data_IF_842724532057
#
_entry.id   IF_842724532057
#
_cell.length_a   1.000
_cell.length_b   1.000
_cell.length_c   1.000
_cell.angle_alpha   90.00
_cell.angle_beta   90.00
_cell.angle_gamma   90.00
#
_symmetry.space_group_name_H-M   'P 1'
#
loop_
_entity.id
_entity.type
_entity.pdbx_description
1 polymer ?
#
# COMPACT_ATOMS: atom_id res chain seq x y z
N UNK A 1 46.30 40.40 43.14
CA UNK A 1 46.83 39.38 42.33
C UNK A 1 46.26 38.52 41.87
N UNK A 2 45.24 38.77 42.02
CA UNK A 2 44.04 37.50 41.93
C UNK A 2 42.81 37.84 40.46
N UNK A 3 42.31 38.64 39.89
CA UNK A 3 41.95 38.91 39.01
C UNK A 3 41.84 38.23 37.19
N UNK A 4 43.46 38.31 36.90
CA UNK A 4 43.48 37.49 35.72
C UNK A 4 43.57 36.04 35.38
N UNK A 5 43.82 35.54 36.53
CA UNK A 5 43.85 34.05 36.89
C UNK A 5 42.39 33.34 36.82
N UNK A 6 41.69 34.55 37.63
CA UNK A 6 40.06 34.04 37.74
C UNK A 6 39.00 34.27 35.98
N UNK A 7 39.84 35.29 35.10
CA UNK A 7 39.45 35.29 34.06
C UNK A 7 39.80 34.39 33.06
N UNK A 8 40.93 33.96 33.17
CA UNK A 8 41.16 32.39 32.46
C UNK A 8 40.51 31.32 32.87
N UNK A 9 40.82 31.16 33.92
CA UNK A 9 39.63 30.10 34.43
C UNK A 9 38.25 29.79 33.72
N UNK A 10 37.88 30.82 34.11
CA UNK A 10 36.70 31.12 33.28
C UNK A 10 36.21 30.90 31.64
N UNK A 11 37.08 31.29 31.47
CA UNK A 11 37.09 31.31 29.89
C UNK A 11 37.37 29.76 29.56
N UNK A 12 38.22 29.24 29.79
CA UNK A 12 38.47 27.45 29.89
C UNK A 12 37.27 26.94 30.19
N UNK A 13 36.77 26.66 31.40
CA UNK A 13 35.55 26.62 31.84
C UNK A 13 34.06 26.87 30.61
N UNK A 14 34.26 28.13 30.00
CA UNK A 14 32.87 27.85 29.32
C UNK A 14 33.28 27.59 27.65
N UNK A 15 34.68 27.39 27.66
CA UNK A 15 35.01 26.83 26.17
C UNK A 15 35.01 24.83 26.36
N UNK A 16 35.40 24.37 27.75
CA UNK A 16 35.07 22.88 28.08
C UNK A 16 33.80 22.39 27.93
N UNK A 17 32.73 23.92 28.24
CA UNK A 17 31.14 23.44 28.21
C UNK A 17 30.70 23.43 27.11
N UNK A 18 31.29 24.47 26.42
CA UNK A 18 31.05 24.99 24.56
C UNK A 18 31.37 23.48 24.23
N UNK A 19 32.60 22.51 24.21
CA UNK A 19 33.11 21.52 23.68
C UNK A 19 32.19 20.09 23.87
N UNK A 20 31.65 19.98 25.21
CA UNK A 20 30.59 19.24 25.37
C UNK A 20 29.77 19.07 24.95
N UNK A 21 28.80 20.76 24.97
CA UNK A 21 27.61 20.80 24.08
C UNK A 21 28.00 20.00 22.86
N UNK A 22 28.78 20.69 22.32
CA UNK A 22 28.56 19.75 20.54
C UNK A 22 29.00 18.35 20.69
N UNK A 23 29.86 17.97 21.22
CA UNK A 23 29.52 16.50 21.68
C UNK A 23 28.65 16.07 21.90
N UNK A 24 27.58 16.45 22.68
CA UNK A 24 26.14 15.81 23.09
C UNK A 24 25.59 16.05 21.94
N UNK A 25 25.30 17.28 21.27
CA UNK A 25 24.03 17.50 20.22
C UNK A 25 24.90 16.34 18.82
N UNK A 26 25.78 15.73 18.90
CA UNK A 26 26.79 15.68 17.71
C UNK A 26 26.14 13.97 18.03
N UNK A 27 26.25 13.49 19.41
CA UNK A 27 26.20 12.20 19.97
C UNK A 27 24.36 11.91 19.60
N UNK A 28 23.21 12.75 20.32
CA UNK A 28 22.05 13.06 19.56
C UNK A 28 21.63 12.84 18.39
N UNK A 29 22.53 13.71 17.00
CA UNK A 29 21.70 13.70 16.09
C UNK A 29 22.59 12.51 15.56
N UNK A 30 23.52 11.56 15.74
CA UNK A 30 23.79 10.30 15.50
C UNK A 30 23.04 9.17 16.22
N UNK A 31 22.72 8.79 17.46
CA UNK A 31 21.62 8.18 17.56
C UNK A 31 20.02 8.55 16.69
N UNK A 32 19.63 9.52 16.63
CA UNK A 32 18.65 10.15 15.95
C UNK A 32 18.84 9.26 14.28
N UNK A 33 19.57 9.62 14.30
CA UNK A 33 20.15 8.94 12.13
C UNK A 33 20.01 7.88 12.71
N UNK A 34 20.61 6.91 13.48
CA UNK A 34 20.82 5.24 13.63
C UNK A 34 19.32 4.64 13.93
N UNK A 35 18.38 5.29 14.53
CA UNK A 35 17.14 4.86 14.73
C UNK A 35 15.92 5.03 13.22
N UNK A 36 16.41 5.99 12.70
CA UNK A 36 16.35 6.17 11.20
C UNK A 36 16.44 5.06 10.76
N UNK A 37 17.82 4.85 10.36
CA UNK A 37 18.52 4.10 9.42
C UNK A 37 18.21 2.32 9.94
N UNK A 38 18.12 2.11 10.94
CA UNK A 38 17.64 0.62 11.40
C UNK A 38 16.55 0.30 10.85
N UNK A 39 15.71 0.81 10.59
CA UNK A 39 14.35 0.28 10.11
C UNK A 39 13.90 0.52 7.98
N UNK A 40 15.28 1.00 7.63
CA UNK A 40 15.29 1.36 6.41
C UNK A 40 16.05 -0.38 5.75
N UNK A 41 15.50 -0.97 5.05
CA UNK A 41 16.24 -1.98 4.63
C UNK A 41 16.84 -1.58 3.12
N UNK A 42 17.90 -1.62 2.44
CA UNK A 42 17.81 -1.52 1.01
C UNK A 42 17.41 -2.56 0.47
N UNK A 43 16.61 -2.03 -0.71
CA UNK A 43 16.01 -2.95 -1.22
C UNK A 43 16.58 -3.07 -2.48
N UNK A 44 17.10 -3.93 -2.63
CA UNK A 44 17.65 -4.20 -3.99
C UNK A 44 17.29 -5.62 -4.62
N UNK A 45 16.89 -4.88 -6.08
CA UNK A 45 16.09 -5.89 -6.45
C UNK A 45 17.42 -6.05 -8.09
N UNK A 46 17.33 -7.46 -8.73
CA UNK A 46 18.10 -7.31 -9.88
C UNK A 46 17.06 -7.97 -10.99
N UNK A 47 17.54 -7.81 -11.83
CA UNK A 47 17.25 -7.95 -13.71
C UNK A 47 16.70 -9.24 -13.27
N UNK A 48 15.65 -9.50 -13.71
CA UNK A 48 14.63 -10.59 -13.61
C UNK A 48 14.25 -11.14 -12.79
N UNK A 49 14.12 -10.26 -11.15
CA UNK A 49 13.64 -10.32 -10.19
C UNK A 49 11.90 -10.19 -10.45
N UNK A 50 11.15 -11.16 -9.80
CA UNK A 50 9.49 -10.44 -9.62
C UNK A 50 9.33 -9.12 -8.23
N UNK A 51 8.43 -8.40 -8.71
CA UNK A 51 8.02 -7.67 -7.99
C UNK A 51 6.82 -7.39 -8.16
N UNK A 52 6.09 -6.41 -6.69
CA UNK A 52 4.51 -6.18 -7.01
C UNK A 52 4.84 -4.73 -7.21
N UNK A 53 4.19 -3.88 -7.70
CA UNK A 53 4.13 -2.34 -8.38
C UNK A 53 2.82 -2.02 -6.81
N UNK A 54 3.01 -1.15 -6.07
CA UNK A 54 2.19 0.04 -5.31
C UNK A 54 1.15 0.28 -5.59
N UNK A 55 -0.15 0.45 -5.48
CA UNK A 55 -0.85 1.05 -5.74
C UNK A 55 -1.39 1.97 -5.10
N UNK A 56 -0.63 3.43 -4.83
CA UNK A 56 -1.26 4.59 -4.46
C UNK A 56 -2.13 5.13 -5.19
N UNK A 57 -3.19 6.25 -4.60
CA UNK A 57 -4.56 6.57 -5.17
C UNK A 57 -3.11 8.50 -6.23
N UNK A 58 -2.81 7.66 -7.26
CA UNK A 58 -1.76 8.55 -7.84
C UNK A 58 -2.91 9.40 -8.64
N UNK A 59 -2.96 10.99 -8.46
CA UNK A 59 -3.73 11.80 -9.17
C UNK A 59 -3.98 11.66 -10.41
N UNK A 60 -4.68 10.78 -11.46
CA UNK A 60 -4.93 9.87 -12.40
C UNK A 60 -4.88 9.10 -12.39
N UNK A 61 -4.24 7.68 -11.68
CA UNK A 61 -4.04 6.61 -11.93
C UNK A 61 -4.82 5.67 -11.02
N UNK A 62 -5.54 4.79 -12.02
CA UNK A 62 -6.63 3.67 -11.39
C UNK A 62 -6.88 3.73 -10.07
N UNK A 63 -8.25 4.19 -10.02
CA UNK A 63 -8.52 3.07 -9.03
C UNK A 63 -9.20 2.07 -8.89
N UNK A 64 -8.44 1.05 -8.67
CA UNK A 64 -9.14 -0.02 -8.79
C UNK A 64 -9.98 -0.78 -7.41
N UNK A 65 -11.37 -0.27 -7.95
CA UNK A 65 -12.50 -0.56 -7.47
C UNK A 65 -13.12 1.31 -6.27
N UNK A 66 -13.73 1.02 -6.80
CA UNK A 66 -14.95 1.80 -6.00
C UNK A 66 -15.23 0.97 -4.39
N UNK A 67 -14.12 1.27 -3.34
CA UNK A 67 -14.08 1.19 -2.17
C UNK A 67 -14.65 -0.32 -1.58
N UNK A 68 -14.38 -1.09 -2.15
CA UNK A 68 -13.69 -2.26 -0.93
C UNK A 68 -12.97 -1.79 0.41
N UNK A 69 -13.34 -2.52 1.57
CA UNK A 69 -12.20 -1.86 2.78
C UNK A 69 -10.81 -2.58 2.16
N UNK A 70 -10.79 -3.62 1.59
CA UNK A 70 -9.80 -4.48 1.36
C UNK A 70 -9.10 -4.13 -0.14
N UNK A 71 -9.13 -3.06 -0.78
CA UNK A 71 -8.55 -2.87 -1.96
C UNK A 71 -7.03 -3.58 -1.71
N UNK A 72 -6.94 -3.64 -2.95
CA UNK A 72 -5.37 -4.26 -3.20
C UNK A 72 -4.44 -2.77 -3.27
N UNK A 73 -3.36 -2.94 -2.40
CA UNK A 73 -2.40 -1.68 -2.32
C UNK A 73 -1.50 -2.24 -3.44
N UNK A 74 -1.12 -3.65 -4.01
CA UNK A 74 0.14 -3.66 -4.91
C UNK A 74 -0.91 -4.38 -6.00
N UNK A 75 0.10 -4.19 -7.50
CA UNK A 75 -0.59 -5.38 -8.51
C UNK A 75 0.34 -5.92 -9.01
N UNK A 76 0.01 -7.47 -8.97
CA UNK A 76 1.29 -7.87 -10.42
C UNK A 76 2.52 -8.60 -9.61
N UNK A 77 2.44 -9.56 -9.95
CA UNK A 77 4.36 -9.90 -10.19
C UNK A 77 5.12 -9.35 -11.86
N UNK A 78 5.14 -8.05 -11.23
CA UNK A 78 6.06 -7.73 -12.46
C UNK A 78 7.81 -8.04 -12.72
N UNK A 79 8.23 -8.07 -14.08
CA UNK A 79 9.46 -8.52 -14.14
C UNK A 79 9.95 -7.39 -14.10
N UNK A 80 11.48 -7.36 -13.34
CA UNK A 80 12.50 -6.40 -13.56
C UNK A 80 13.06 -6.26 -14.57
N UNK A 81 13.25 -6.04 -16.21
CA UNK A 81 13.97 -5.47 -17.32
C UNK A 81 15.62 -5.08 -16.87
N UNK A 82 15.08 -3.99 -16.41
CA UNK A 82 16.77 -3.26 -16.08
C UNK A 82 16.73 -2.45 -14.83
N UNK A 83 18.23 -1.96 -14.47
CA UNK A 83 18.10 -1.22 -13.45
C UNK A 83 18.61 0.37 -13.98
N UNK A 84 18.13 1.12 -14.32
CA UNK A 84 18.01 2.54 -14.60
C UNK A 84 18.81 3.74 -14.06
N UNK A 85 19.05 2.93 -12.24
CA UNK A 85 19.69 4.22 -11.85
C UNK A 85 19.22 3.19 -9.90
N UNK A 86 20.28 3.61 -9.21
CA UNK A 86 20.26 2.87 -7.55
C UNK A 86 19.08 3.35 -7.03
N UNK A 87 17.85 3.11 -7.41
CA UNK A 87 16.76 3.15 -6.88
C UNK A 87 15.96 3.22 -8.20
N UNK A 88 16.27 3.27 -9.50
CA UNK A 88 14.97 3.41 -10.39
C UNK A 88 14.72 1.64 -11.41
N UNK A 89 14.17 1.43 -11.67
CA UNK A 89 14.16 0.40 -12.53
C UNK A 89 13.09 -0.13 -13.45
N UNK A 90 13.18 -0.02 -14.77
CA UNK A 90 12.17 -0.47 -15.88
C UNK A 90 11.44 -1.81 -15.30
N UNK A 91 10.40 -2.01 -15.37
CA UNK A 91 8.91 -2.96 -15.76
C UNK A 91 8.67 -2.77 -16.84
N UNK A 92 8.25 -4.32 -16.87
CA UNK A 92 7.45 -4.90 -17.74
C UNK A 92 6.36 -4.91 -17.92
N UNK A 93 5.63 -3.99 -18.02
CA UNK A 93 3.88 -3.56 -17.80
C UNK A 93 3.19 -4.58 -18.60
N UNK A 94 1.95 -4.46 -18.51
CA UNK A 94 1.17 -5.13 -19.59
C UNK A 94 0.26 -4.27 -20.15
N UNK A 95 0.19 -4.19 -21.12
CA UNK A 95 -0.97 -3.38 -22.40
C UNK A 95 -1.37 -2.49 -21.89
N UNK A 96 -2.16 -3.09 -20.90
CA UNK A 96 -3.30 -2.17 -20.30
C UNK A 96 -2.80 -1.58 -19.11
N UNK A 97 -1.68 -1.20 -18.95
CA UNK A 97 -1.14 0.14 -18.26
C UNK A 97 0.10 0.63 -19.01
N UNK A 98 0.26 0.52 -20.36
CA UNK A 98 1.24 1.74 -21.23
C UNK A 98 0.86 2.74 -21.11
N UNK A 99 -0.58 3.10 -20.51
CA UNK A 99 0.04 5.08 -20.28
C UNK A 99 0.22 5.13 -19.20
N UNK A 100 1.23 4.34 -18.43
CA UNK A 100 1.93 4.74 -17.12
C UNK A 100 3.44 4.14 -17.42
N UNK A 101 4.52 5.03 -17.06
CA UNK A 101 5.70 5.07 -17.64
C UNK A 101 5.79 4.14 -16.55
N UNK A 102 6.91 3.19 -17.30
CA UNK A 102 7.35 2.28 -17.18
C UNK A 102 8.44 1.89 -15.98
N UNK A 103 8.82 3.18 -15.50
CA UNK A 103 10.52 3.52 -14.84
C UNK A 103 9.78 3.38 -13.59
N UNK A 104 10.20 2.90 -12.22
CA UNK A 104 9.76 2.95 -10.89
C UNK A 104 10.85 3.17 -9.86
N UNK A 105 10.58 3.96 -8.71
CA UNK A 105 11.23 4.05 -7.72
C UNK A 105 11.48 2.70 -6.61
N UNK A 106 12.25 2.28 -5.68
CA UNK A 106 12.15 1.24 -5.28
C UNK A 106 11.06 1.18 -4.20
N UNK A 107 11.07 1.80 -4.20
CA UNK A 107 9.88 2.32 -2.43
C UNK A 107 8.70 1.86 -3.01
N UNK A 108 8.33 1.82 -4.03
CA UNK A 108 6.72 1.36 -4.96
C UNK A 108 7.05 -0.24 -5.07
N UNK A 109 8.33 -0.70 -4.86
CA UNK A 109 8.16 -2.10 -4.78
C UNK A 109 7.88 -2.85 -3.86
N UNK A 110 7.36 -4.20 -3.63
CA UNK A 110 7.64 -5.03 -3.09
C UNK A 110 7.60 -6.34 -3.93
N UNK A 111 8.91 -6.52 -2.93
CA UNK A 111 9.81 -8.21 -3.22
C UNK A 111 8.53 -9.40 -3.70
N UNK A 112 8.63 -10.21 -5.00
CA UNK A 112 7.61 -11.39 -4.80
C UNK A 112 8.01 -11.96 -4.20
N UNK A 113 7.44 -13.35 -3.34
CA UNK A 113 7.93 -13.95 -2.81
C UNK A 113 6.93 -15.15 -3.53
N UNK A 114 7.47 -16.52 -4.52
CA UNK A 114 7.16 -17.07 -5.10
C UNK A 114 5.68 -17.89 -4.55
N UNK A 115 4.21 -17.97 -4.70
CA UNK A 115 3.62 -18.53 -3.78
C UNK A 115 2.54 -19.03 -4.84
N UNK A 116 2.16 -20.29 -5.35
CA UNK A 116 1.19 -20.65 -6.48
C UNK A 116 0.22 -20.47 -5.93
N UNK A 117 -0.31 -19.91 -5.09
CA UNK A 117 -1.88 -19.48 -4.77
C UNK A 117 -1.93 -17.87 -5.19
N UNK A 118 -0.97 -17.42 -5.43
CA UNK A 118 -1.11 -16.07 -5.71
C UNK A 118 -0.66 -15.52 -7.01
N UNK A 119 -1.34 -16.58 -7.85
CA UNK A 119 -1.16 -16.48 -9.74
C UNK A 119 -2.42 -16.64 -9.53
N UNK A 120 -3.17 -15.61 -8.62
CA UNK A 120 -4.78 -15.67 -9.93
C UNK A 120 -4.49 -15.51 -11.51
N UNK A 121 -4.99 -16.71 -12.09
CA UNK A 121 -4.62 -16.36 -13.69
C UNK A 121 -5.65 -15.03 -14.04
N UNK A 122 -4.95 -13.95 -14.52
CA UNK A 122 -5.27 -13.07 -15.47
C UNK A 122 -6.49 -13.50 -16.24
N UNK A 123 -7.54 -13.76 -15.72
CA UNK A 123 -8.85 -13.75 -16.34
C UNK A 123 -9.19 -12.40 -16.95
N UNK A 124 -9.09 -12.15 -18.09
CA UNK A 124 -9.50 -10.86 -18.76
C UNK A 124 -10.01 -9.90 -17.79
N UNK A 125 -9.67 -9.48 -16.78
CA UNK A 125 -10.42 -8.35 -16.79
C UNK A 125 -10.51 -7.19 -18.06
N UNK A 126 -11.38 -7.08 -18.41
CA UNK A 126 -12.08 -6.23 -19.53
C UNK A 126 -11.83 -4.96 -19.05
N UNK A 127 -10.89 -4.72 -18.55
CA UNK A 127 -10.35 -2.52 -18.49
C UNK A 127 -11.04 -2.09 -19.64
N UNK A 128 -12.29 -1.57 -19.45
CA UNK A 128 -12.88 -0.74 -21.02
C UNK A 128 -12.07 0.50 -20.72
N UNK A 129 -12.10 1.03 -21.46
CA UNK A 129 -11.12 2.29 -21.85
C UNK A 129 -10.52 3.50 -21.20
N UNK A 130 -11.97 3.58 -20.11
CA UNK A 130 -11.96 4.61 -18.79
C UNK A 130 -11.11 3.92 -17.67
N UNK A 131 -10.28 2.56 -18.05
CA UNK A 131 -9.75 2.10 -17.04
C UNK A 131 -10.24 1.64 -15.66
N UNK A 132 -11.75 1.84 -15.72
CA UNK A 132 -12.54 1.21 -14.71
C UNK A 132 -13.03 -0.21 -14.50
N UNK A 133 -12.73 -1.18 -13.59
CA UNK A 133 -13.43 -2.26 -13.58
C UNK A 133 -14.94 -2.36 -12.81
N UNK A 134 -15.80 -2.66 -13.89
CA UNK A 134 -17.07 -2.80 -12.81
C UNK A 134 -17.00 -4.41 -12.33
N UNK A 135 -16.93 -4.41 -10.66
CA UNK A 135 -17.77 -5.82 -10.14
C UNK A 135 -18.91 -5.60 -10.11
N UNK A 136 -19.85 -6.56 -10.84
CA UNK A 136 -20.85 -7.32 -11.13
C UNK A 136 -21.75 -7.66 -9.77
N UNK A 137 -22.33 -7.66 -8.91
CA UNK A 137 -22.83 -8.61 -8.20
C UNK A 137 -23.51 -9.58 -8.82
N UNK A 138 -23.30 -10.79 -8.77
CA UNK A 138 -23.58 -11.87 -9.29
C UNK A 138 -25.05 -12.41 -8.74
N UNK A 139 -24.71 -12.45 -7.78
CA UNK A 139 -25.63 -13.64 -6.77
C UNK A 139 -25.87 -13.37 -5.37
N UNK A 140 -26.64 -13.57 -4.76
CA UNK A 140 -26.79 -13.40 -2.97
C UNK A 140 -26.77 -15.13 -2.83
N UNK A 141 -25.83 -15.17 -2.03
CA UNK A 141 -25.71 -16.30 -1.26
C UNK A 141 -25.86 -17.03 -0.10
N UNK A 142 -25.90 -15.94 0.91
CA UNK A 142 -26.73 -16.13 2.06
C UNK A 142 -27.58 -14.87 2.50
N UNK A 143 -28.21 -14.98 4.08
CA UNK A 143 -29.05 -14.32 4.53
C UNK A 143 -28.76 -14.32 6.09
N UNK A 144 -28.33 -13.08 6.47
CA UNK A 144 -28.22 -13.35 7.79
C UNK A 144 -28.41 -11.99 8.82
N UNK A 145 -29.64 -12.10 9.87
CA UNK A 145 -29.92 -11.15 10.37
C UNK A 145 -28.92 -10.50 11.67
N UNK A 146 -28.23 -9.50 11.93
CA UNK A 146 -27.92 -9.19 13.19
C UNK A 146 -28.22 -8.49 14.04
N UNK A 147 -28.27 -8.94 15.02
CA UNK A 147 -28.83 -8.18 16.49
C UNK A 147 -27.61 -7.29 17.03
N UNK A 148 -28.05 -6.09 17.07
CA UNK A 148 -27.19 -4.78 17.85
C UNK A 148 -28.22 -4.88 19.03
N UNK A 149 -27.44 -4.22 20.04
CA UNK A 149 -28.02 -3.78 21.74
C UNK A 149 -29.57 -3.17 21.46
N UNK A 150 -29.50 -2.38 19.87
CA UNK A 150 -30.95 -1.50 19.86
C UNK A 150 -31.20 -1.71 18.75
N UNK A 151 -30.67 -2.09 17.74
CA UNK A 151 -31.10 -2.49 16.19
C UNK A 151 -30.78 -3.63 15.35
N UNK A 152 -31.91 -4.17 14.87
CA UNK A 152 -31.81 -5.36 13.54
C UNK A 152 -31.17 -4.93 12.84
N UNK A 153 -29.92 -5.69 11.91
CA UNK A 153 -29.41 -5.19 11.01
C UNK A 153 -29.54 -6.26 9.88
N UNK A 154 -30.05 -6.22 9.23
CA UNK A 154 -30.15 -7.35 7.91
C UNK A 154 -28.87 -7.15 7.18
N UNK A 155 -28.30 -8.24 6.68
CA UNK A 155 -26.91 -8.35 6.19
C UNK A 155 -26.92 -9.47 4.70
N UNK A 156 -26.46 -9.05 3.42
CA UNK A 156 -26.97 -10.19 2.54
C UNK A 156 -24.76 -10.71 1.78
N UNK A 157 -24.93 -11.75 1.73
CA UNK A 157 -23.70 -12.55 1.93
C UNK A 157 -23.79 -12.13 -0.10
N UNK A 158 -22.88 -11.43 -0.65
CA UNK A 158 -22.64 -10.95 -2.21
C UNK A 158 -21.84 -11.68 -2.75
N UNK A 159 -22.01 -12.39 -3.96
CA UNK A 159 -20.72 -12.96 -4.67
C UNK A 159 -20.48 -11.91 -5.74
N UNK A 160 -19.33 -12.01 -6.15
CA UNK A 160 -18.59 -10.79 -7.32
C UNK A 160 -18.60 -11.23 -8.79
N UNK A 161 -18.78 -11.03 -9.77
CA UNK A 161 -18.23 -11.53 -10.98
C UNK A 161 -17.23 -11.87 -11.09
N UNK A 162 -15.97 -11.86 -10.19
CA UNK A 162 -14.68 -12.00 -9.96
C UNK A 162 -13.99 -12.27 -9.07
N UNK A 163 -14.69 -12.99 -8.38
CA UNK A 163 -13.74 -13.43 -6.90
C UNK A 163 -14.54 -14.58 -6.99
N UNK A 164 -14.08 -15.71 -6.21
CA UNK A 164 -14.08 -17.07 -5.85
C UNK A 164 -15.32 -16.73 -4.86
N UNK A 165 -16.16 -17.76 -3.98
CA UNK A 165 -16.90 -17.70 -3.24
C UNK A 165 -16.86 -17.81 -2.21
N UNK A 166 -15.40 -17.93 -1.62
CA UNK A 166 -14.76 -17.72 -0.35
C UNK A 166 -14.75 -16.01 -0.39
N UNK A 167 -14.62 -15.52 -1.06
CA UNK A 167 -13.94 -13.99 -0.99
C UNK A 167 -15.43 -12.88 -0.96
N UNK A 168 -16.86 -13.83 -1.03
CA UNK A 168 -18.28 -12.92 -0.65
C UNK A 168 -17.93 -12.28 0.32
N UNK A 169 -18.50 -10.74 0.10
CA UNK A 169 -18.56 -9.84 1.10
C UNK A 169 -19.61 -9.68 1.61
N UNK A 170 -19.58 -9.45 3.01
CA UNK A 170 -21.65 -9.24 3.60
C UNK A 170 -21.36 -7.33 3.56
N UNK A 171 -22.68 -7.49 2.59
CA UNK A 171 -23.28 -5.61 2.52
C UNK A 171 -24.82 -5.88 3.26
N UNK A 172 -25.61 -4.29 3.35
CA UNK A 172 -26.66 -3.94 4.23
C UNK A 172 -27.44 -4.58 3.25
N UNK A 173 -28.71 -5.54 3.27
CA UNK A 173 -29.47 -5.66 2.77
C UNK A 173 -30.61 -4.54 1.82
N UNK A 174 -30.48 -3.31 2.53
CA UNK A 174 -31.16 -2.42 2.52
C UNK A 174 -30.71 -1.52 1.38
N UNK A 175 -29.29 -1.57 1.58
CA UNK A 175 -28.28 -0.79 0.03
C UNK A 175 -28.24 -1.89 -0.98
N UNK A 176 -28.40 -3.33 -1.09
CA UNK A 176 -28.22 -3.86 -2.32
C UNK A 176 -29.74 -4.36 -2.84
N UNK A 177 -30.83 -4.09 -2.16
CA UNK A 177 -32.11 -3.89 -2.73
C UNK A 177 -32.57 -2.35 -3.31
N UNK A 178 -31.80 -1.53 -2.84
CA UNK A 178 -31.99 -0.17 -3.45
C UNK A 178 -30.62 -0.12 -4.86
N UNK A 179 -30.10 -0.43 -5.02
CA UNK A 179 -28.35 -0.38 -6.21
C UNK A 179 -29.07 -1.81 -7.20
N UNK A 180 -29.22 -2.61 -6.58
CA UNK A 180 -29.05 -3.55 -7.27
C UNK A 180 -30.71 -4.65 -7.20
N UNK A 181 -31.48 -4.14 -7.05
CA UNK A 181 -33.22 -5.04 -7.24
C UNK A 181 -33.30 -6.39 -7.65
N UNK A 182 -33.03 -6.21 -9.43
CA UNK A 182 -33.21 -7.47 -10.21
C UNK A 182 -32.24 -9.06 -8.96
N UNK A 183 -31.44 -8.82 -7.79
CA UNK A 183 -31.06 -10.05 -7.50
C UNK A 183 -31.67 -10.76 -6.31
N UNK A 184 -32.77 -9.73 -5.87
CA UNK A 184 -33.69 -9.86 -4.79
C UNK A 184 -35.18 -10.44 -5.80
N UNK A 185 -35.39 -10.51 -7.17
CA UNK A 185 -36.51 -10.96 -7.50
C UNK A 185 -36.34 -12.34 -8.04
N UNK A 186 -35.14 -12.78 -8.17
CA UNK A 186 -34.91 -14.05 -8.77
C UNK A 186 -35.45 -15.40 -7.55
N UNK A 187 -36.39 -15.28 -7.13
CA UNK A 187 -37.02 -15.64 -6.06
C UNK A 187 -38.68 -16.10 -5.61
N UNK A 188 -39.35 -15.81 -6.70
CA UNK A 188 -40.70 -16.39 -7.30
C UNK A 188 -40.78 -17.52 -7.40
#
# INVERSE_FOLDING_TARGET
MAPFEALYDLVHEIEDKAKLICEQLKDASNRQKSYVDLRRRDIKNQVGDKVFLKVSPWKKVLRFGKKSKLSLRFIGPYEVIEEIGPVAYYLLLLLELERIHDVFHVSMFRRYRSNPSHIVPIKKIEVRSGLSYEEEPVAILDREVKLLHSKTVPLVKVLWCNQKTVEATRESEDIMRRQYPYLFDSGA
#
